data_IF_106362715599
#
_entry.id   IF_106362715599
#
_cell.length_a   1.000
_cell.length_b   1.000
_cell.length_c   1.000
_cell.angle_alpha   90.00
_cell.angle_beta   90.00
_cell.angle_gamma   90.00
#
_symmetry.space_group_name_H-M   'P 1'
#
loop_
_entity.id
_entity.type
_entity.pdbx_description
1 polymer ?
#
# COMPACT_ATOMS: atom_id res chain seq x y z
N UNK A 1 -16.37 -3.28 13.86
CA UNK A 1 -16.04 -3.84 12.55
C UNK A 1 -16.66 -2.93 11.82
N UNK A 2 -16.89 -1.91 11.22
CA UNK A 2 -17.49 -0.54 10.27
C UNK A 2 -16.33 0.06 9.79
N UNK A 3 -15.41 0.22 11.00
CA UNK A 3 -13.60 0.60 10.38
C UNK A 3 -12.79 0.12 10.09
N UNK A 4 -13.11 -1.25 10.72
CA UNK A 4 -11.54 -2.31 9.68
C UNK A 4 -12.34 -2.52 8.74
N UNK A 5 -13.54 -3.12 7.94
CA UNK A 5 -14.04 -3.17 6.58
C UNK A 5 -13.59 -1.27 5.67
N UNK A 6 -13.58 -0.75 6.16
CA UNK A 6 -12.94 0.73 6.17
C UNK A 6 -11.91 0.89 5.21
N UNK A 7 -10.76 0.75 6.64
CA UNK A 7 -9.62 0.50 6.52
C UNK A 7 -8.85 -0.66 5.11
N UNK A 8 -9.82 -1.95 5.19
CA UNK A 8 -9.82 -2.82 4.46
C UNK A 8 -9.62 -2.36 2.68
N UNK A 9 -10.39 -1.33 2.75
CA UNK A 9 -11.44 -1.30 1.84
C UNK A 9 -10.62 0.37 1.13
N UNK A 10 -9.17 1.04 1.89
CA UNK A 10 -9.09 1.89 1.68
C UNK A 10 -7.47 1.34 1.34
N UNK A 11 -6.86 0.46 1.78
CA UNK A 11 -6.14 -0.45 1.31
C UNK A 11 -5.87 -0.93 0.08
N UNK A 12 -7.60 -1.46 -0.08
CA UNK A 12 -7.89 -2.23 -1.51
C UNK A 12 -7.42 -1.31 -2.77
N UNK A 13 -7.75 -0.06 -2.64
CA UNK A 13 -8.04 1.15 -3.50
C UNK A 13 -6.36 1.39 -3.46
N UNK A 14 -5.51 1.95 -2.55
CA UNK A 14 -4.06 1.83 -2.56
C UNK A 14 -3.07 1.20 -2.99
N UNK A 15 -3.43 -0.27 -2.70
CA UNK A 15 -2.62 -1.54 -3.69
C UNK A 15 -2.89 -1.40 -4.65
N UNK A 16 -4.07 -1.42 -5.51
CA UNK A 16 -4.18 -1.59 -6.82
C UNK A 16 -3.96 0.28 -7.45
N UNK A 17 -3.70 1.24 -6.86
CA UNK A 17 -3.13 1.80 -7.54
C UNK A 17 -1.54 2.02 -7.71
N UNK A 18 -0.92 1.55 -6.60
CA UNK A 18 0.42 0.90 -6.54
C UNK A 18 1.39 0.00 -7.78
N UNK A 19 0.28 -1.42 -7.29
CA UNK A 19 0.23 -2.60 -8.86
C UNK A 19 -0.33 -1.77 -9.98
N UNK A 20 -0.88 -0.86 -10.02
CA UNK A 20 -0.95 0.00 -11.77
C UNK A 20 0.50 0.63 -11.61
N UNK A 21 0.69 1.59 -10.89
CA UNK A 21 1.65 2.49 -11.11
C UNK A 21 3.00 1.62 -11.23
N UNK A 22 3.34 0.94 -10.67
CA UNK A 22 4.57 -0.35 -10.91
C UNK A 22 3.95 -0.73 -12.63
N UNK A 23 2.77 -1.35 -12.99
CA UNK A 23 2.80 -1.76 -14.18
C UNK A 23 3.15 -0.84 -15.57
N UNK A 24 2.18 0.39 -15.06
CA UNK A 24 2.47 1.65 -16.07
C UNK A 24 3.76 1.78 -15.98
N UNK A 25 4.79 1.61 -15.06
CA UNK A 25 6.12 1.92 -15.29
C UNK A 25 6.98 1.31 -16.15
N UNK A 26 7.03 -0.21 -15.66
CA UNK A 26 7.38 -1.04 -16.65
C UNK A 26 6.90 -1.13 -17.79
N UNK A 27 5.60 -1.19 -18.43
CA UNK A 27 4.81 -0.68 -19.99
C UNK A 27 5.73 0.78 -20.44
N UNK A 28 6.36 1.25 -19.87
CA UNK A 28 6.80 2.44 -20.23
C UNK A 28 6.17 3.66 -20.18
N UNK A 29 4.65 3.63 -20.38
CA UNK A 29 3.38 4.09 -20.38
C UNK A 29 3.34 5.67 -19.32
N UNK A 30 4.27 5.47 -18.40
CA UNK A 30 4.66 6.78 -17.09
C UNK A 30 6.10 6.53 -16.97
N UNK A 31 6.73 7.90 -16.51
CA UNK A 31 7.83 7.90 -16.16
C UNK A 31 8.17 7.62 -14.31
N UNK A 32 9.93 7.45 -14.01
CA UNK A 32 9.70 7.27 -12.59
C UNK A 32 9.37 8.24 -11.89
N UNK A 33 9.33 9.75 -12.13
CA UNK A 33 8.75 10.99 -11.54
C UNK A 33 7.03 10.88 -11.15
N UNK A 34 6.57 10.13 -12.19
CA UNK A 34 4.78 10.21 -12.45
C UNK A 34 4.73 8.75 -11.47
N UNK A 35 5.74 7.80 -11.14
CA UNK A 35 5.30 6.35 -10.34
C UNK A 35 5.43 7.10 -9.14
N UNK A 36 7.00 7.88 -8.63
CA UNK A 36 7.25 8.26 -7.67
C UNK A 36 6.19 9.09 -6.75
N UNK A 37 5.66 10.31 -7.60
CA UNK A 37 4.19 11.00 -7.15
C UNK A 37 2.97 10.04 -7.05
N UNK A 38 2.77 8.92 -7.67
CA UNK A 38 1.80 8.04 -7.02
C UNK A 38 1.95 7.13 -5.94
N UNK A 39 3.20 6.72 -5.88
CA UNK A 39 4.15 5.97 -4.62
C UNK A 39 3.39 6.68 -3.46
N UNK A 40 4.45 8.30 -3.17
CA UNK A 40 3.95 9.18 -2.05
C UNK A 40 2.28 9.47 -1.53
N UNK A 41 1.62 9.19 -2.86
CA UNK A 41 -0.02 9.72 -2.23
C UNK A 41 -0.55 8.60 -1.79
N UNK A 42 0.16 7.27 -2.10
CA UNK A 42 -0.43 6.41 -1.72
C UNK A 42 0.39 5.60 -0.41
N UNK A 43 1.26 5.86 0.00
CA UNK A 43 1.62 5.88 0.95
C UNK A 43 1.64 6.83 1.96
N UNK A 44 1.02 8.05 1.66
CA UNK A 44 0.29 9.55 2.77
C UNK A 44 -0.96 9.02 2.99
N UNK A 45 -1.99 8.03 2.05
CA UNK A 45 -3.46 7.28 1.92
C UNK A 45 -2.88 6.28 3.25
N UNK A 46 -2.26 4.98 3.14
CA UNK A 46 -1.84 4.54 4.17
C UNK A 46 -1.59 5.10 5.15
N UNK A 47 -0.83 6.09 5.72
CA UNK A 47 -0.53 6.78 6.85
C UNK A 47 -1.68 7.15 7.58
N UNK A 48 -2.38 7.60 7.00
CA UNK A 48 -3.94 8.16 7.14
C UNK A 48 -4.84 6.81 7.96
N UNK A 49 -4.49 5.94 6.91
CA UNK A 49 -5.64 4.69 7.42
C UNK A 49 -4.84 4.09 9.05
N UNK A 50 -3.36 4.04 8.73
CA UNK A 50 -2.97 4.16 10.45
C UNK A 50 -3.60 5.11 11.36
N UNK A 51 -3.24 5.96 10.68
CA UNK A 51 -3.89 6.81 12.04
C UNK A 51 -4.96 7.04 12.06
N UNK A 52 -6.46 6.54 11.18
CA UNK A 52 -7.36 6.25 11.76
C UNK A 52 -7.84 4.83 12.12
N UNK A 53 -7.00 4.00 12.25
CA UNK A 53 -7.14 2.47 13.08
C UNK A 53 -6.34 2.46 14.05
N UNK A 54 -5.29 3.50 14.97
CA UNK A 54 -5.20 3.85 15.54
C UNK A 54 -6.04 4.39 16.95
N UNK A 55 -7.30 4.66 16.85
CA UNK A 55 -7.93 4.82 17.68
C UNK A 55 -8.95 3.91 18.31
N UNK A 56 -8.74 2.65 17.07
CA UNK A 56 -10.15 1.55 17.32
C UNK A 56 -9.93 -0.03 16.81
N UNK A 57 -8.60 0.48 16.47
CA UNK A 57 -8.21 -1.47 15.70
C UNK A 57 -6.60 -1.72 15.79
N UNK A 58 -6.28 -2.16 17.17
CA UNK A 58 -4.95 -2.82 17.87
C UNK A 58 -4.29 -3.96 16.77
N UNK A 59 -5.07 -4.90 16.44
CA UNK A 59 -4.45 -5.86 15.37
C UNK A 59 -3.78 -5.15 14.30
N UNK A 60 -4.55 -3.99 13.23
CA UNK A 60 -4.54 -3.87 12.28
C UNK A 60 -3.42 -2.38 12.53
N UNK A 61 -3.26 -1.99 13.31
CA UNK A 61 -2.10 -0.96 12.88
C UNK A 61 -0.54 -1.07 12.81
N UNK A 62 -0.28 -2.61 13.73
CA UNK A 62 1.19 -2.64 13.52
C UNK A 62 1.47 -3.48 12.56
N UNK A 63 0.23 -3.79 11.34
CA UNK A 63 0.53 -4.43 10.59
C UNK A 63 0.98 -3.62 9.50
N UNK A 64 -0.19 -2.43 9.83
CA UNK A 64 0.41 -1.07 8.93
C UNK A 64 1.66 -0.44 8.97
N UNK A 65 1.88 -0.10 10.78
CA UNK A 65 3.45 0.31 10.57
C UNK A 65 4.48 -0.39 9.52
N UNK A 66 4.30 -1.89 9.83
CA UNK A 66 5.06 -2.42 9.21
C UNK A 66 5.37 -2.30 7.92
N UNK A 67 3.87 -2.45 7.13
CA UNK A 67 4.05 -2.06 5.99
C UNK A 67 4.44 -0.82 5.59
N UNK A 68 4.06 0.63 6.14
CA UNK A 68 4.50 1.70 5.95
C UNK A 68 6.88 2.08 6.13
N UNK A 69 6.73 1.12 7.21
CA UNK A 69 8.05 0.91 7.07
C UNK A 69 8.99 0.49 5.94
N UNK A 70 8.55 -0.93 5.58
CA UNK A 70 8.62 -1.64 4.51
C UNK A 70 8.89 -0.74 3.60
N UNK A 71 7.91 0.28 3.08
CA UNK A 71 7.98 1.15 1.75
C UNK A 71 9.43 2.60 2.63
N UNK A 72 9.63 2.58 3.89
CA UNK A 72 10.64 3.47 3.60
C UNK A 72 11.94 2.80 3.49
N UNK A 73 12.84 3.74 2.73
CA UNK A 73 13.94 3.28 2.45
C UNK A 73 15.21 3.43 3.64
N UNK A 74 16.08 2.20 3.73
CA UNK A 74 16.75 2.13 5.28
C UNK A 74 17.78 2.86 5.52
N UNK A 75 17.81 4.45 4.84
CA UNK A 75 18.50 5.66 5.72
C UNK A 75 17.21 6.69 5.83
N UNK A 76 16.19 6.30 5.72
CA UNK A 76 14.89 7.00 7.16
C UNK A 76 14.50 8.37 5.47
N UNK A 77 14.88 8.13 4.80
CA UNK A 77 14.77 8.95 4.07
C UNK A 77 13.32 9.22 3.42
N UNK A 78 12.69 10.26 3.26
CA UNK A 78 11.32 10.19 2.53
C UNK A 78 11.31 9.33 1.09
N UNK A 79 10.32 8.89 1.03
CA UNK A 79 10.79 8.22 -0.76
C UNK A 79 10.96 9.10 -1.58
N UNK A 80 12.12 9.67 -1.96
CA UNK A 80 12.47 10.18 -2.82
C UNK A 80 13.12 9.31 -3.87
N UNK A 81 11.78 8.31 -4.13
CA UNK A 81 11.80 8.29 -5.75
C UNK A 81 12.70 7.17 -6.47
N UNK A 82 13.78 6.62 -5.87
CA UNK A 82 14.75 5.60 -6.45
C UNK A 82 15.14 4.70 -5.08
N UNK A 83 14.24 4.39 -4.19
CA UNK A 83 15.05 3.37 -3.30
C UNK A 83 12.64 2.47 -2.20
N UNK A 84 12.76 2.83 -3.19
CA UNK A 84 10.68 2.21 -2.86
C UNK A 84 10.63 1.21 -4.75
N UNK A 85 10.73 0.03 -4.21
CA UNK A 85 10.14 -0.70 -4.99
C UNK A 85 8.93 -1.67 -4.00
N UNK A 86 8.07 -1.74 -5.18
CA UNK A 86 7.03 -2.18 -4.43
C UNK A 86 7.10 -3.45 -5.07
N UNK A 87 7.71 -4.30 -5.86
CA UNK A 87 7.96 -5.73 -5.93
C UNK A 87 8.63 -6.45 -5.05
N UNK A 88 9.66 -5.67 -3.86
CA UNK A 88 10.58 -5.84 -2.99
C UNK A 88 9.60 -6.85 -1.95
N UNK A 89 10.33 -7.96 -1.89
CA UNK A 89 10.32 -8.88 -1.02
C UNK A 89 9.52 -8.68 0.40
N UNK A 90 10.55 -7.55 0.98
CA UNK A 90 9.81 -6.76 2.14
C UNK A 90 8.78 -6.50 2.24
N UNK A 91 8.48 -5.37 1.11
CA UNK A 91 7.10 -4.58 0.91
C UNK A 91 6.02 -5.78 0.75
N UNK A 92 6.18 -7.21 -0.40
CA UNK A 92 5.38 -8.05 -0.85
C UNK A 92 5.03 -8.76 0.26
N UNK A 93 5.61 -8.87 1.48
CA UNK A 93 5.79 -9.46 3.07
C UNK A 93 4.60 -8.96 3.96
N UNK A 94 5.05 -7.81 3.30
CA UNK A 94 4.28 -6.59 4.47
C UNK A 94 2.62 -6.60 4.40
N UNK A 95 2.65 -6.45 3.02
CA UNK A 95 1.68 -6.53 2.32
C UNK A 95 0.67 -7.61 2.40
N UNK A 96 0.97 -8.58 2.63
CA UNK A 96 0.28 -10.27 2.99
C UNK A 96 -0.06 -9.92 3.95
N UNK A 97 0.83 -9.92 5.11
CA UNK A 97 0.32 -9.37 6.64
C UNK A 97 -0.38 -8.70 7.15
N UNK A 98 -0.90 -7.71 6.21
CA UNK A 98 -2.21 -6.82 6.29
C UNK A 98 -3.23 -7.00 5.40
N UNK A 99 -2.75 -7.53 4.48
CA UNK A 99 -4.32 -8.46 3.73
C UNK A 99 -4.59 -9.84 4.61
N UNK A 100 -3.88 -10.54 5.15
CA UNK A 100 -4.44 -11.74 6.21
C UNK A 100 -5.19 -10.79 7.26
N UNK A 101 -4.44 -10.06 8.06
CA UNK A 101 -5.58 -9.12 9.05
C UNK A 101 -6.87 -8.97 8.95
N UNK A 102 -6.72 -8.26 7.51
CA UNK A 102 -8.21 -8.05 7.21
C UNK A 102 -9.26 -9.08 6.89
N UNK A 103 -8.81 -9.98 5.64
CA UNK A 103 -9.41 -11.65 6.15
C UNK A 103 -9.66 -12.41 7.28
N UNK A 104 -9.20 -12.05 8.27
CA UNK A 104 -9.03 -12.68 9.90
C UNK A 104 -10.28 -11.85 10.29
N UNK A 105 -10.76 -11.15 10.04
CA UNK A 105 -11.49 -9.94 10.29
C UNK A 105 -12.99 -10.10 9.59
N UNK A 106 -13.00 -10.87 8.65
CA UNK A 106 -13.88 -10.54 7.51
C UNK A 106 -13.91 -9.90 6.65
N UNK A 107 -13.36 -8.90 6.47
CA UNK A 107 -13.11 -7.83 5.43
C UNK A 107 -11.86 -8.09 4.46
N UNK A 108 -11.69 -9.11 3.67
CA UNK A 108 -11.10 -9.49 2.34
C UNK A 108 -10.26 -7.70 1.54
N UNK A 109 -9.36 -7.47 1.51
CA UNK A 109 -8.86 -6.74 0.28
C UNK A 109 -8.75 -7.34 -1.00
N UNK A 110 -9.65 -6.67 -1.60
CA UNK A 110 -9.35 -6.62 -3.06
C UNK A 110 -8.14 -6.12 -4.26
N UNK A 111 -8.11 -6.88 -4.67
CA UNK A 111 -6.72 -6.01 -5.66
C UNK A 111 -7.09 -6.35 -7.14
N UNK A 112 -7.55 -5.04 -7.71
CA UNK A 112 -7.97 -5.30 -8.97
C UNK A 112 -6.55 -5.03 -9.92
N UNK A 113 -6.87 -6.27 -10.79
CA UNK A 113 -6.12 -6.45 -11.67
C UNK A 113 -5.75 -4.48 -12.60
N UNK A 114 -5.28 -4.27 -12.77
CA UNK A 114 -5.37 -2.84 -13.96
C UNK A 114 -5.77 -3.39 -15.23
N UNK A 115 -6.68 -3.53 -16.26
CA UNK A 115 -7.19 -3.80 -16.88
C UNK A 115 -6.28 -2.96 -17.90
N UNK A 116 -5.26 -3.11 -18.71
CA UNK A 116 -4.32 -2.94 -19.78
C UNK A 116 -5.43 -2.37 -20.70
N UNK A 117 -5.17 -1.04 -20.97
CA UNK A 117 -6.26 -0.94 -22.12
C UNK A 117 -5.94 -1.68 -23.38
N UNK A 118 -6.93 -2.06 -23.88
CA UNK A 118 -6.76 -2.76 -25.63
C UNK A 118 -6.65 -1.66 -26.39
#
# INVERSE_FOLDING_TARGET
MQAIAATCNGLSVLFTNLTGAADLQRTGEIDQAQFNAITRVSLAGIRALQQQAAEHQYGLIDQLEALLDAAVPPDGGDPKGEAFDPSSEVFGSARRAVTGACEANGTPVAVWAVVAGG
#
